data_IF_301427711089
#
_entry.id   IF_301427711089
#
_cell.length_a   1.000
_cell.length_b   1.000
_cell.length_c   1.000
_cell.angle_alpha   90.00
_cell.angle_beta   90.00
_cell.angle_gamma   90.00
#
_symmetry.space_group_name_H-M   'P 1'
#
loop_
_entity.id
_entity.type
_entity.pdbx_description
1 polymer ?
#
# COMPACT_ATOMS: atom_id res chain seq x y z
N UNK A 1 -2.44 1.78 -7.27
CA UNK A 1 -1.07 1.30 -6.92
C UNK A 1 -0.59 -0.39 -6.67
N UNK A 2 -2.01 -0.48 -6.32
CA UNK A 2 -1.96 -2.82 -5.97
C UNK A 2 -2.07 -3.43 -6.75
N UNK A 3 -3.49 -2.63 -7.89
CA UNK A 3 -3.67 -3.38 -9.22
C UNK A 3 -2.42 -2.84 -10.34
N UNK A 4 -1.60 -1.97 -9.85
CA UNK A 4 -0.80 -1.57 -10.97
C UNK A 4 0.39 -2.38 -10.64
N UNK A 5 0.76 -2.91 -9.45
CA UNK A 5 2.25 -3.89 -9.16
C UNK A 5 1.08 -5.22 -9.67
N UNK A 6 0.16 -5.40 -9.71
CA UNK A 6 -0.54 -6.79 -10.20
C UNK A 6 -0.48 -7.04 -11.66
N UNK A 7 -0.69 -5.87 -12.33
CA UNK A 7 -0.38 -5.79 -14.24
C UNK A 7 0.98 -5.86 -14.13
N UNK A 8 2.09 -5.01 -13.03
CA UNK A 8 2.82 -5.03 -13.55
C UNK A 8 3.79 -6.55 -13.63
N UNK A 9 3.47 -7.19 -12.46
CA UNK A 9 3.54 -8.25 -12.41
C UNK A 9 3.79 -9.40 -12.94
N UNK A 10 2.17 -9.66 -13.56
CA UNK A 10 1.80 -10.24 -14.82
C UNK A 10 2.06 -10.08 -15.93
N UNK A 11 2.67 -8.36 -16.32
CA UNK A 11 3.38 -8.36 -18.01
C UNK A 11 4.90 -8.71 -17.53
N UNK A 12 5.85 -8.86 -16.72
CA UNK A 12 6.98 -8.88 -16.93
C UNK A 12 7.37 -10.12 -16.49
N UNK A 13 6.85 -11.46 -15.88
CA UNK A 13 6.39 -12.57 -15.62
C UNK A 13 7.32 -12.76 -14.58
N UNK A 14 7.67 -14.43 -14.10
CA UNK A 14 7.92 -14.50 -12.99
C UNK A 14 9.23 -14.00 -12.00
N UNK A 15 10.12 -13.75 -12.82
CA UNK A 15 11.57 -13.42 -12.42
C UNK A 15 11.83 -12.21 -11.75
N UNK A 16 10.75 -11.44 -12.12
CA UNK A 16 10.04 -10.00 -11.27
C UNK A 16 9.39 -9.83 -10.42
N UNK A 17 8.95 -11.14 -10.18
CA UNK A 17 7.88 -11.00 -8.82
C UNK A 17 8.26 -11.35 -7.81
N UNK A 18 9.46 -12.08 -7.38
CA UNK A 18 10.15 -12.14 -6.26
C UNK A 18 10.54 -11.10 -5.85
N UNK A 19 11.49 -9.66 -5.98
CA UNK A 19 11.85 -8.73 -5.70
C UNK A 19 10.98 -7.49 -4.87
N UNK A 20 9.69 -7.27 -5.26
CA UNK A 20 8.74 -6.97 -4.78
C UNK A 20 7.43 -7.55 -3.99
N UNK A 21 7.57 -8.91 -4.34
CA UNK A 21 6.74 -9.88 -3.59
C UNK A 21 6.09 -9.70 -2.16
N UNK A 22 5.10 -9.23 -1.94
CA UNK A 22 4.82 -8.88 -0.60
C UNK A 22 4.99 -7.57 0.09
N UNK A 23 5.70 -7.13 -1.17
CA UNK A 23 5.76 -5.46 -0.59
C UNK A 23 4.25 -4.72 0.11
N UNK A 24 4.46 -3.82 1.37
CA UNK A 24 3.33 -2.74 1.25
C UNK A 24 3.36 -1.94 0.52
N UNK A 25 2.12 -0.96 0.38
CA UNK A 25 2.66 0.63 -0.21
C UNK A 25 2.42 1.39 1.29
N UNK A 26 3.30 2.39 0.90
CA UNK A 26 3.31 3.46 1.79
C UNK A 26 2.23 4.47 1.12
N UNK A 27 1.97 4.33 0.34
CA UNK A 27 0.65 5.30 -0.51
C UNK A 27 -0.37 4.90 -0.41
N UNK A 28 -1.84 5.86 -0.91
CA UNK A 28 -2.95 5.10 -0.17
C UNK A 28 -3.60 4.19 -0.82
N UNK A 29 -4.45 3.32 0.33
CA UNK A 29 -4.93 1.95 -0.55
C UNK A 29 -5.81 2.43 -1.68
N UNK A 30 -6.57 3.93 -2.05
CA UNK A 30 -7.26 3.75 -2.99
C UNK A 30 -6.74 4.15 -4.22
N UNK A 31 -5.49 4.36 -4.48
CA UNK A 31 -4.96 3.55 -6.21
C UNK A 31 -4.91 2.32 -6.86
N UNK A 32 -6.03 1.96 -7.22
CA UNK A 32 -6.59 0.43 -7.85
C UNK A 32 -5.95 0.34 -9.16
N UNK A 33 -5.46 1.66 -10.05
CA UNK A 33 -5.25 1.20 -11.04
C UNK A 33 -6.24 1.65 -11.97
N UNK A 34 -7.32 2.15 -12.05
CA UNK A 34 -8.38 2.29 -12.73
C UNK A 34 -8.56 2.99 -14.24
N UNK A 35 -7.30 3.92 -13.76
CA UNK A 35 -6.72 4.60 -15.30
C UNK A 35 -5.71 3.92 -16.02
N UNK A 36 -5.26 3.26 -15.54
CA UNK A 36 -4.24 2.27 -16.10
C UNK A 36 -5.27 0.70 -17.17
N UNK A 37 -6.47 0.74 -16.55
CA UNK A 37 -7.44 -0.48 -17.11
C UNK A 37 -8.24 0.53 -18.30
N UNK A 38 -8.56 2.12 -18.06
CA UNK A 38 -8.91 2.47 -18.76
C UNK A 38 -8.20 3.06 -20.23
N UNK A 39 -7.16 2.94 -19.80
CA UNK A 39 -6.23 3.46 -20.58
C UNK A 39 -5.90 2.16 -21.62
N UNK A 40 -6.23 1.26 -21.27
CA UNK A 40 -5.98 -0.59 -21.96
C UNK A 40 -7.26 -0.51 -22.80
N UNK A 41 -8.42 -0.09 -22.35
CA UNK A 41 -9.79 -0.21 -22.94
C UNK A 41 -9.70 0.51 -24.13
N UNK A 42 -8.71 1.93 -24.55
CA UNK A 42 -8.81 2.37 -25.09
C UNK A 42 -7.27 2.32 -26.44
N UNK A 43 -6.77 0.93 -26.03
CA UNK A 43 -5.57 0.64 -26.67
C UNK A 43 -4.67 1.58 -26.54
N UNK A 44 -3.93 2.31 -25.54
CA UNK A 44 -3.00 3.12 -25.01
C UNK A 44 -1.62 2.51 -25.05
N UNK A 45 -0.77 2.95 -25.40
CA UNK A 45 0.58 2.47 -24.99
C UNK A 45 1.04 2.90 -23.72
N UNK A 46 1.79 1.03 -22.97
CA UNK A 46 1.85 1.63 -21.51
C UNK A 46 3.40 1.92 -21.68
N UNK A 47 4.31 2.45 -20.28
CA UNK A 47 5.35 3.06 -20.36
C UNK A 47 5.32 2.56 -19.16
N UNK A 48 7.06 2.46 -18.58
CA UNK A 48 7.65 1.95 -17.33
C UNK A 48 6.91 1.42 -16.21
N UNK A 49 6.00 0.07 -16.91
CA UNK A 49 5.39 -0.99 -16.04
C UNK A 49 6.05 -1.49 -15.21
N UNK A 50 7.57 -1.55 -15.14
CA UNK A 50 8.60 -2.43 -14.28
C UNK A 50 9.34 -1.40 -13.15
N UNK A 51 8.98 -0.60 -13.53
CA UNK A 51 9.69 0.70 -12.17
C UNK A 51 8.76 1.26 -10.98
N UNK A 52 9.33 0.67 -10.06
CA UNK A 52 8.61 0.55 -8.68
C UNK A 52 9.57 1.45 -7.59
N UNK A 53 9.45 2.00 -6.80
CA UNK A 53 9.80 3.15 -5.75
C UNK A 53 9.70 2.16 -4.10
N UNK A 54 10.92 1.39 -4.23
CA UNK A 54 11.28 0.32 -2.85
C UNK A 54 12.18 -0.78 -3.79
N UNK A 55 12.62 -1.39 -2.66
CA UNK A 55 12.07 -1.43 -1.48
C UNK A 55 12.51 -0.42 -0.29
N UNK A 56 11.73 -0.07 0.46
CA UNK A 56 12.34 0.41 1.72
C UNK A 56 11.66 -0.29 3.16
N UNK A 57 12.73 -0.73 3.63
CA UNK A 57 12.56 -1.15 5.37
C UNK A 57 11.46 -0.32 5.82
N UNK A 58 10.29 -0.84 6.42
CA UNK A 58 9.53 -0.02 7.31
C UNK A 58 8.73 -1.13 8.67
N UNK A 59 7.64 -0.46 10.12
CA UNK A 59 7.44 -1.30 10.11
C UNK A 59 6.35 -0.95 10.31
N UNK A 60 5.54 -2.03 9.97
CA UNK A 60 3.46 -2.25 9.47
C UNK A 60 3.21 -1.46 10.92
N UNK A 61 1.93 -1.08 10.92
CA UNK A 61 0.51 -0.71 11.81
C UNK A 61 0.02 -2.18 11.74
N UNK A 62 -0.41 -3.14 12.96
CA UNK A 62 -0.83 -4.11 12.77
C UNK A 62 -2.31 -4.21 12.25
N UNK A 63 -2.59 -2.77 12.80
CA UNK A 63 -4.36 -2.40 12.78
C UNK A 63 -4.97 -1.72 11.45
N UNK A 64 -3.86 -1.31 11.32
CA UNK A 64 -4.62 -0.33 9.72
C UNK A 64 -3.65 -0.92 8.14
N UNK A 65 -2.46 -1.64 8.63
CA UNK A 65 -1.53 -2.12 7.94
C UNK A 65 -0.72 -1.31 6.98
N UNK A 66 -0.77 0.34 7.39
CA UNK A 66 0.11 0.98 6.97
C UNK A 66 1.63 1.15 7.75
N UNK A 67 2.59 1.21 6.84
CA UNK A 67 3.73 2.10 7.50
C UNK A 67 3.66 3.19 8.59
N UNK A 68 4.22 2.63 9.67
CA UNK A 68 4.62 4.31 10.56
C UNK A 68 5.29 5.15 10.15
N UNK A 69 6.31 5.34 9.51
CA UNK A 69 7.23 6.08 9.13
C UNK A 69 7.92 5.51 8.17
N UNK A 70 9.35 5.88 7.98
CA UNK A 70 10.20 5.28 7.54
C UNK A 70 11.85 5.26 8.37
N UNK A 71 12.25 4.09 7.91
CA UNK A 71 13.67 3.89 9.02
C UNK A 71 14.60 4.05 8.09
N UNK A 72 14.39 4.33 6.95
CA UNK A 72 15.88 5.04 5.77
C UNK A 72 15.01 6.16 5.06
N UNK A 73 15.75 7.33 5.63
CA UNK A 73 15.52 8.66 4.60
C UNK A 73 16.85 9.53 4.53
N UNK A 74 16.41 10.47 3.32
CA UNK A 74 17.04 11.69 3.04
C UNK A 74 18.07 12.23 4.74
N UNK A 75 18.80 12.53 4.72
CA UNK A 75 19.38 13.30 6.34
C UNK A 75 18.92 14.54 6.47
N UNK A 76 18.55 15.13 5.12
CA UNK A 76 17.90 16.73 5.66
C UNK A 76 16.67 16.54 6.02
N UNK A 77 15.50 15.73 6.04
CA UNK A 77 14.38 15.67 6.69
C UNK A 77 14.85 14.57 8.21
N UNK A 78 13.95 15.37 8.79
CA UNK A 78 13.94 15.14 10.49
C UNK A 78 12.37 13.98 10.72
N UNK A 79 12.13 12.99 9.70
CA UNK A 79 11.58 12.01 9.73
C UNK A 79 11.37 11.12 10.33
N UNK A 80 10.03 10.79 11.33
CA UNK A 80 9.80 9.57 12.46
C UNK A 80 10.32 8.21 12.14
N UNK A 81 11.49 7.46 12.74
CA UNK A 81 12.05 6.63 12.93
C UNK A 81 13.08 6.54 11.98
N UNK A 82 13.45 7.78 11.12
CA UNK A 82 14.68 7.29 10.31
C UNK A 82 16.07 7.80 11.58
N UNK A 83 16.03 8.62 12.29
CA UNK A 83 16.77 9.22 13.57
C UNK A 83 17.32 8.09 14.52
N UNK A 84 16.20 6.97 14.96
CA UNK A 84 16.27 5.60 15.58
C UNK A 84 17.10 4.89 15.03
N UNK A 85 16.48 4.41 13.61
CA UNK A 85 17.53 3.60 13.05
C UNK A 85 18.89 3.82 12.79
N UNK A 86 18.94 5.34 12.65
CA UNK A 86 20.66 5.28 11.96
C UNK A 86 21.43 6.03 13.30
N UNK A 87 20.38 5.83 14.12
CA UNK A 87 21.61 6.46 15.48
C UNK A 87 21.56 4.74 16.49
N UNK A 88 20.26 4.22 16.63
CA UNK A 88 20.48 3.43 17.52
C UNK A 88 20.06 1.94 17.28
N UNK A 89 20.14 1.54 16.15
CA UNK A 89 19.74 0.44 15.80
C UNK A 89 20.79 -0.14 14.63
N UNK A 90 20.31 -1.64 14.28
CA UNK A 90 20.78 -2.85 13.07
C UNK A 90 20.40 -3.38 12.32
N UNK A 91 19.76 -3.37 11.23
CA UNK A 91 18.96 -4.56 10.57
C UNK A 91 19.63 -5.76 10.37
N UNK A 92 18.64 -6.77 10.58
CA UNK A 92 19.31 -8.37 10.15
C UNK A 92 18.32 -9.05 9.28
N UNK A 93 18.55 -9.91 8.68
CA UNK A 93 18.00 -11.23 7.86
C UNK A 93 17.12 -11.89 9.37
N UNK A 94 16.63 -13.04 8.67
CA UNK A 94 16.55 -14.25 9.53
C UNK A 94 17.68 -15.36 9.88
N UNK A 95 18.81 -14.87 9.06
CA UNK A 95 20.15 -15.66 9.25
C UNK A 95 20.87 -14.77 10.02
N UNK A 96 20.48 -13.78 10.91
CA UNK A 96 20.89 -13.02 11.90
C UNK A 96 22.06 -11.56 11.72
N UNK A 97 22.23 -11.81 10.14
CA UNK A 97 23.06 -10.70 9.73
C UNK A 97 22.57 -9.92 9.29
N UNK A 98 23.60 -8.39 9.12
CA UNK A 98 22.96 -7.36 8.48
C UNK A 98 23.28 -7.67 7.02
N UNK A 99 22.27 -6.27 6.45
CA UNK A 99 22.37 -6.36 4.88
C UNK A 99 22.82 -5.35 4.15
N UNK A 100 22.70 -4.14 4.90
CA UNK A 100 22.66 -2.69 4.81
C UNK A 100 23.64 -1.86 5.43
N UNK A 101 23.70 -0.53 5.06
CA UNK A 101 24.23 0.65 6.17
C UNK A 101 22.78 1.21 7.12
N UNK A 102 22.50 1.36 7.34
CA UNK A 102 21.49 1.70 8.61
C UNK A 102 21.55 3.42 8.52
N UNK A 103 22.41 3.92 8.29
CA UNK A 103 22.77 5.33 8.41
C UNK A 103 22.52 6.14 6.94
N UNK A 104 22.36 4.86 6.01
CA UNK A 104 22.79 5.56 4.29
C UNK A 104 21.43 5.88 3.72
N UNK A 105 21.57 7.03 2.88
CA UNK A 105 20.58 7.68 2.04
C UNK A 105 19.88 7.07 1.66
N UNK A 106 18.99 6.76 1.82
CA UNK A 106 18.28 6.42 0.71
C UNK A 106 16.85 6.75 0.34
N UNK A 107 16.88 7.01 -1.79
CA UNK A 107 15.84 7.47 -2.23
C UNK A 107 14.82 6.29 -2.53
N UNK A 108 13.49 6.26 -1.74
CA UNK A 108 12.69 5.58 -2.16
C UNK A 108 13.05 3.69 -2.36
N UNK A 109 14.04 3.59 -1.80
CA UNK A 109 14.44 2.21 -1.92
C UNK A 109 15.64 1.71 -2.81
N UNK A 110 16.27 3.01 -3.09
CA UNK A 110 17.92 2.78 -4.04
C UNK A 110 18.63 3.81 -2.81
N UNK A 111 19.78 3.20 -2.74
CA UNK A 111 21.34 3.59 -1.93
C UNK A 111 22.38 3.66 -3.14
N UNK A 112 23.03 4.88 -2.56
CA UNK A 112 24.23 4.67 -3.65
C UNK A 112 24.76 3.73 -2.77
N UNK A 113 25.58 3.36 -4.72
CA UNK A 113 26.74 2.28 -4.67
C UNK A 113 27.59 2.76 -5.93
N UNK A 114 28.60 2.68 -5.42
CA UNK A 114 29.88 3.54 -6.35
C UNK A 114 29.05 4.86 -6.84
N UNK A 115 28.80 4.94 -8.26
CA UNK A 115 28.90 6.36 -8.63
C UNK A 115 27.25 6.15 -9.35
N UNK A 116 26.35 5.39 -8.62
CA UNK A 116 24.95 5.35 -8.59
C UNK A 116 24.48 5.07 -7.57
N UNK A 117 22.88 5.04 -8.38
CA UNK A 117 21.73 4.50 -7.09
C UNK A 117 21.12 3.10 -7.63
N UNK A 118 21.52 2.10 -6.61
CA UNK A 118 21.00 0.67 -6.91
C UNK A 118 19.98 0.82 -6.13
N UNK A 119 18.84 -0.31 -6.90
CA UNK A 119 17.73 -0.80 -5.45
C UNK A 119 18.20 -1.69 -4.28
N UNK A 120 17.66 -0.89 -3.06
CA UNK A 120 18.32 -1.89 -1.83
C UNK A 120 17.91 -3.58 -1.97
N UNK A 121 18.81 -4.09 -2.12
CA UNK A 121 18.38 -6.01 -1.51
C UNK A 121 17.83 -6.02 -0.06
N UNK A 122 17.30 -6.85 0.01
CA UNK A 122 16.14 -6.72 1.07
C UNK A 122 15.59 -8.12 1.54
N UNK A 123 16.38 -9.11 2.38
CA UNK A 123 15.82 -10.28 2.73
C UNK A 123 14.07 -10.67 2.87
N UNK A 124 13.50 -11.67 3.00
CA UNK A 124 11.69 -11.82 3.35
C UNK A 124 11.39 -11.30 4.99
N UNK A 125 12.21 -11.82 5.47
CA UNK A 125 12.54 -11.80 6.78
C UNK A 125 13.41 -10.82 7.51
N UNK A 126 12.91 -9.50 7.54
CA UNK A 126 14.13 -8.67 8.33
C UNK A 126 13.77 -8.33 9.60
N UNK A 127 14.63 -7.57 10.43
CA UNK A 127 14.09 -6.82 11.68
C UNK A 127 15.39 -6.14 12.19
N UNK A 128 14.76 -5.02 12.39
CA UNK A 128 15.80 -3.84 13.34
C UNK A 128 15.68 -4.75 14.58
N UNK A 129 17.21 -4.83 15.19
CA UNK A 129 17.36 -4.81 16.63
C UNK A 129 18.00 -3.63 17.34
N UNK A 130 17.97 -3.71 18.82
CA UNK A 130 18.07 -2.28 19.74
C UNK A 130 18.29 -2.93 21.14
N UNK A 131 18.88 -2.11 21.59
CA UNK A 131 19.21 -2.59 23.27
C UNK A 131 18.39 -1.54 24.33
N UNK A 132 18.47 -1.52 25.08
CA UNK A 132 17.85 -0.84 26.43
C UNK A 132 17.82 0.94 26.58
N UNK A 133 19.08 0.76 26.02
CA UNK A 133 19.86 1.97 26.31
C UNK A 133 19.68 3.13 25.01
N UNK A 134 19.45 2.39 23.79
CA UNK A 134 18.84 2.89 22.40
C UNK A 134 16.98 3.24 22.77
N UNK A 135 16.14 2.20 23.18
CA UNK A 135 14.85 2.37 23.41
C UNK A 135 14.98 3.03 24.57
N UNK A 136 15.53 3.79 25.38
CA UNK A 136 15.43 4.92 26.01
C UNK A 136 16.12 6.44 25.67
N UNK A 137 16.68 6.52 24.96
CA UNK A 137 17.24 7.31 24.26
C UNK A 137 16.27 8.08 23.80
N UNK A 138 15.73 7.90 22.64
CA UNK A 138 15.06 8.11 21.56
C UNK A 138 13.70 7.16 20.98
N UNK A 139 12.17 7.77 20.82
CA UNK A 139 11.00 7.20 20.56
C UNK A 139 11.30 6.48 18.93
N UNK A 140 11.38 5.61 18.45
CA UNK A 140 11.56 4.51 17.47
C UNK A 140 10.34 5.66 16.49
N UNK A 141 9.07 5.92 16.67
CA UNK A 141 8.30 6.91 15.86
C UNK A 141 7.95 7.38 16.92
N UNK A 142 7.06 8.59 16.12
CA UNK A 142 6.33 9.87 17.39
C UNK A 142 4.79 8.94 17.97
N UNK A 143 4.32 8.78 16.67
CA UNK A 143 3.07 7.76 17.07
C UNK A 143 2.92 6.55 18.27
N UNK A 144 4.53 5.92 18.37
CA UNK A 144 4.67 4.92 19.56
C UNK A 144 4.57 5.76 20.95
N UNK A 145 4.60 4.63 21.97
CA UNK A 145 4.46 5.17 23.39
C UNK A 145 5.68 5.17 23.57
N UNK A 146 5.79 6.15 24.85
CA UNK A 146 7.05 6.64 25.46
C UNK A 146 7.85 5.26 25.53
N UNK A 147 9.47 5.23 25.21
CA UNK A 147 10.10 4.21 25.63
C UNK A 147 9.53 2.57 25.32
N UNK A 148 8.31 2.42 24.63
CA UNK A 148 8.12 1.48 23.47
C UNK A 148 6.99 0.72 24.26
N UNK A 149 6.63 0.82 25.27
CA UNK A 149 6.06 0.20 26.61
C UNK A 149 5.03 -0.71 25.92
N UNK A 150 3.96 0.46 25.66
CA UNK A 150 2.90 -0.80 24.76
C UNK A 150 3.21 -1.22 23.50
N UNK A 151 3.92 -0.99 22.15
CA UNK A 151 4.42 -2.17 21.74
C UNK A 151 5.01 -3.37 21.70
N UNK A 152 5.89 -2.95 23.66
CA UNK A 152 6.56 -4.62 23.78
C UNK A 152 4.95 -5.34 24.20
N UNK A 153 4.34 -4.27 25.19
CA UNK A 153 3.27 -5.60 26.00
C UNK A 153 2.27 -6.20 24.66
N UNK A 154 2.16 -5.35 23.92
CA UNK A 154 0.95 -5.75 22.42
C UNK A 154 1.86 -7.20 21.81
N UNK A 155 3.11 -7.19 22.35
CA UNK A 155 4.49 -8.30 21.53
C UNK A 155 4.55 -7.90 20.18
N UNK A 156 4.31 -6.84 19.32
CA UNK A 156 4.88 -6.08 18.55
C UNK A 156 6.58 -6.48 18.55
N UNK A 157 6.76 -5.45 19.41
CA UNK A 157 8.38 -5.37 19.78
C UNK A 157 8.62 -6.74 20.55
N UNK A 158 9.70 -7.43 20.15
CA UNK A 158 10.01 -8.57 21.12
C UNK A 158 11.24 -8.01 22.34
N UNK A 159 11.18 -9.22 23.22
CA UNK A 159 12.45 -8.40 24.12
C UNK A 159 12.76 -10.03 24.80
N UNK A 160 14.25 -9.82 25.14
CA UNK A 160 14.81 -11.13 25.73
C UNK A 160 15.85 -9.80 26.58
N UNK A 161 16.37 -10.69 27.46
CA UNK A 161 17.54 -10.86 28.24
C UNK A 161 18.71 -11.10 27.30
N UNK A 162 19.16 -11.83 27.13
CA UNK A 162 19.93 -12.20 26.22
C UNK A 162 20.02 -11.85 24.59
N UNK A 163 20.95 -11.72 23.66
CA UNK A 163 20.68 -11.83 22.12
C UNK A 163 19.99 -13.08 21.69
N UNK A 164 20.06 -14.15 22.13
CA UNK A 164 20.12 -15.60 21.75
C UNK A 164 18.68 -15.81 22.26
N UNK A 165 17.67 -15.18 23.59
CA UNK A 165 16.52 -15.39 23.92
C UNK A 165 16.00 -14.42 22.68
N UNK A 166 16.30 -13.21 22.30
CA UNK A 166 15.68 -11.61 21.11
C UNK A 166 15.37 -12.76 20.07
N UNK A 167 16.77 -13.49 19.69
CA UNK A 167 16.61 -14.37 18.36
C UNK A 167 15.56 -15.28 18.34
N UNK A 168 15.46 -16.28 19.14
CA UNK A 168 14.45 -17.72 19.14
C UNK A 168 13.35 -16.80 19.20
N UNK A 169 12.76 -15.90 20.65
CA UNK A 169 11.41 -14.87 19.83
C UNK A 169 10.99 -14.29 18.44
N UNK A 170 12.07 -13.87 17.84
CA UNK A 170 11.94 -13.42 16.13
C UNK A 170 11.63 -14.50 15.24
N UNK A 171 12.79 -15.82 15.21
CA UNK A 171 12.71 -16.49 14.54
C UNK A 171 14.09 -16.27 13.82
N UNK A 172 15.03 -15.72 14.42
CA UNK A 172 16.38 -15.63 13.95
C UNK A 172 17.47 -16.60 14.30
N UNK A 173 18.32 -16.55 13.17
CA UNK A 173 19.41 -17.72 13.75
C UNK A 173 19.98 -17.07 15.09
N UNK A 174 19.74 -17.69 15.96
CA UNK A 174 20.28 -17.56 17.30
C UNK A 174 22.27 -17.20 17.43
N UNK A 175 22.74 -18.00 16.98
CA UNK A 175 24.45 -17.99 16.83
C UNK A 175 24.23 -17.27 15.81
N UNK A 176 23.89 -16.70 14.52
CA UNK A 176 24.16 -15.81 13.61
C UNK A 176 24.07 -14.35 14.28
N UNK A 177 22.62 -14.05 14.76
CA UNK A 177 22.73 -13.31 15.51
C UNK A 177 23.86 -12.85 16.17
N UNK A 178 24.26 -13.37 17.28
CA UNK A 178 25.31 -13.17 18.05
C UNK A 178 26.73 -12.69 17.88
N UNK A 179 26.84 -13.57 16.95
CA UNK A 179 28.13 -13.34 15.68
C UNK A 179 28.35 -12.24 15.16
N UNK A 180 26.91 -11.88 14.63
CA UNK A 180 27.05 -10.69 14.12
C UNK A 180 27.24 -9.69 15.06
N UNK A 181 26.41 -9.17 16.30
CA UNK A 181 25.89 -8.27 17.60
C UNK A 181 27.33 -8.29 17.94
N UNK A 182 28.27 -9.01 18.30
CA UNK A 182 29.67 -9.03 18.39
C UNK A 182 30.32 -8.95 17.80
N UNK A 183 30.60 -8.83 16.58
CA UNK A 183 31.36 -8.62 15.32
C UNK A 183 30.89 -6.76 15.22
N UNK A 184 29.56 -6.27 15.57
CA UNK A 184 29.39 -5.41 14.94
C UNK A 184 29.97 -4.24 16.18
N UNK A 185 29.35 -4.76 17.50
CA UNK A 185 30.21 -3.89 18.98
C UNK A 185 31.48 -3.45 18.86
N UNK A 186 32.58 -5.21 18.36
CA UNK A 186 33.79 -4.33 18.29
C UNK A 186 34.21 -3.89 17.11
N UNK A 187 33.57 -3.30 16.02
CA UNK A 187 33.83 -2.55 15.16
C UNK A 187 33.59 -1.11 15.73
N UNK A 188 32.36 -1.12 16.23
CA UNK A 188 31.83 0.13 16.80
C UNK A 188 32.83 0.46 17.80
N UNK A 189 33.90 -0.23 18.57
CA UNK A 189 34.92 -0.12 19.43
C UNK A 189 36.48 0.66 18.86
N UNK A 190 36.10 0.04 17.27
CA UNK A 190 37.39 0.56 16.44
C UNK A 190 37.13 1.70 16.08
N UNK A 191 36.09 1.76 15.91
CA UNK A 191 35.37 3.24 15.07
C UNK A 191 35.22 3.48 13.40
N UNK A 192 35.15 1.99 12.95
CA UNK A 192 34.92 1.82 11.86
C UNK A 192 33.94 0.66 11.55
N UNK A 193 33.21 0.79 10.71
CA UNK A 193 32.15 -0.23 10.21
C UNK A 193 32.82 -1.05 8.24
N UNK A 194 33.68 -2.15 8.79
CA UNK A 194 33.95 -2.88 7.66
C UNK A 194 32.86 -3.40 6.50
N UNK A 195 32.18 -3.99 7.07
CA UNK A 195 30.64 -4.59 6.38
C UNK A 195 30.29 -3.88 5.67
N UNK A 196 29.26 -2.35 5.92
CA UNK A 196 28.56 -1.56 5.32
C UNK A 196 28.93 -0.29 5.20
N UNK A 197 30.33 0.25 5.83
CA UNK A 197 30.37 1.66 5.99
C UNK A 197 29.97 2.59 6.95
N UNK A 198 29.31 2.29 7.61
CA UNK A 198 28.27 3.43 8.51
C UNK A 198 29.07 4.01 9.41
N UNK A 199 28.72 5.33 8.88
CA UNK A 199 29.64 6.51 9.27
C UNK A 199 29.90 6.54 10.95
N UNK A 200 30.78 6.87 11.17
CA UNK A 200 31.44 6.79 12.94
C UNK A 200 31.07 7.08 13.44
N UNK A 201 30.09 8.54 13.60
CA UNK A 201 29.59 9.40 14.24
C UNK A 201 28.11 8.67 14.89
N UNK A 202 27.47 7.19 13.68
CA UNK A 202 26.37 6.60 13.78
C UNK A 202 27.03 5.40 14.70
N UNK A 203 27.83 4.67 15.05
CA UNK A 203 28.68 3.90 15.49
C UNK A 203 28.12 3.67 16.95
N UNK A 204 26.91 2.87 17.23
CA UNK A 204 26.83 3.05 18.89
C UNK A 204 26.72 1.30 18.77
N UNK A 205 27.27 0.69 19.53
CA UNK A 205 27.34 -0.86 20.21
C UNK A 205 26.16 -1.26 21.02
N UNK A 206 25.38 -2.50 21.11
CA UNK A 206 24.00 -3.06 21.11
C UNK A 206 25.09 -3.67 22.65
N UNK A 207 25.01 -3.50 23.76
CA UNK A 207 26.05 -3.84 25.26
C UNK A 207 24.78 -3.58 26.18
N UNK A 208 23.28 -3.09 26.53
CA UNK A 208 22.94 -2.72 27.03
C UNK A 208 21.68 -3.78 26.93
N UNK A 209 21.25 -5.06 28.00
CA UNK A 209 20.44 -5.49 28.20
C UNK A 209 19.21 -4.97 28.82
N UNK A 210 17.88 -5.08 28.56
CA UNK A 210 17.59 -6.12 28.13
C UNK A 210 17.72 -5.81 26.65
N UNK A 211 17.64 -6.81 25.38
CA UNK A 211 17.57 -6.62 23.74
C UNK A 211 16.35 -6.38 23.29
N UNK A 212 16.23 -5.67 22.17
CA UNK A 212 14.28 -5.69 21.45
C UNK A 212 14.71 -5.63 20.04
N UNK A 213 13.41 -6.34 19.43
CA UNK A 213 13.52 -6.02 18.23
C UNK A 213 12.08 -6.39 17.57
N UNK A 214 11.91 -5.63 16.13
CA UNK A 214 10.48 -5.88 15.33
C UNK A 214 10.99 -6.15 14.05
N UNK A 215 9.88 -6.62 13.52
CA UNK A 215 9.84 -7.30 12.37
C UNK A 215 9.79 -5.57 11.66
N UNK A 216 10.88 -6.05 10.30
CA UNK A 216 10.64 -4.96 9.19
C UNK A 216 10.51 -5.18 7.76
N UNK A 217 9.02 -4.68 7.32
CA UNK A 217 8.74 -5.37 6.08
C UNK A 217 9.36 -4.45 4.56
N UNK A 218 9.19 -5.10 3.59
CA UNK A 218 9.66 -4.31 2.46
C UNK A 218 8.28 -3.21 2.03
N UNK A 219 8.51 -1.87 1.68
CA UNK A 219 7.52 -1.50 1.50
C UNK A 219 8.17 -0.46 0.27
N UNK A 220 6.83 -0.31 -0.25
CA UNK A 220 6.82 0.73 -1.85
C UNK A 220 6.13 2.07 -1.75
N UNK A 221 6.85 3.19 -2.36
CA UNK A 221 6.59 4.65 -2.11
C UNK A 221 5.47 4.99 -3.06
N UNK A 222 5.51 4.30 -4.41
CA UNK A 222 4.70 4.26 -5.74
C UNK A 222 5.77 3.87 -6.92
N UNK A 223 4.74 3.58 -7.99
CA UNK A 223 5.57 3.11 -9.05
C UNK A 223 5.41 4.33 -10.49
N UNK A 224 5.61 4.04 -11.20
CA UNK A 224 5.98 4.65 -12.47
C UNK A 224 5.12 4.69 -13.94
N UNK A 225 4.64 3.57 -13.80
CA UNK A 225 3.84 2.91 -15.04
C UNK A 225 2.30 3.33 -15.51
N UNK A 226 2.32 3.14 -16.48
CA UNK A 226 0.94 3.78 -17.16
C UNK A 226 1.15 4.45 -18.52
N UNK A 227 0.15 4.89 -19.07
CA UNK A 227 -0.27 5.27 -20.75
C UNK A 227 0.91 6.20 -20.78
N UNK A 228 1.68 6.03 -22.30
CA UNK A 228 2.51 7.01 -22.56
C UNK A 228 2.04 7.82 -23.18
N UNK A 229 2.58 9.48 -23.07
CA UNK A 229 1.72 10.80 -22.82
C UNK A 229 3.22 11.64 -24.02
N UNK A 230 2.74 12.20 -24.35
CA UNK A 230 3.72 13.48 -25.34
C UNK A 230 3.68 14.24 -24.76
N UNK A 231 4.48 15.76 -25.36
CA UNK A 231 5.01 16.75 -24.37
C UNK A 231 3.37 17.97 -24.46
N UNK A 232 2.84 17.45 -24.95
CA UNK A 232 1.06 17.87 -25.00
C UNK A 232 0.30 17.31 -23.75
N UNK A 233 0.39 16.33 -23.09
CA UNK A 233 0.09 15.32 -22.24
C UNK A 233 -1.28 14.42 -23.11
N UNK A 234 -0.87 14.18 -24.24
CA UNK A 234 -1.99 13.67 -25.03
C UNK A 234 -1.58 11.65 -24.87
N UNK A 235 -2.25 10.75 -24.74
CA UNK A 235 -2.00 9.15 -24.56
C UNK A 235 -1.95 9.31 -26.50
N UNK A 236 -0.68 7.93 -26.23
CA UNK A 236 -0.36 7.35 -27.13
C UNK A 236 -0.63 6.13 -27.15
N UNK A 237 -1.52 5.86 -28.51
CA UNK A 237 -1.89 4.04 -29.08
C UNK A 237 -0.66 2.98 -29.17
N UNK A 238 -1.05 2.30 -28.86
CA UNK A 238 -0.23 1.06 -28.85
C UNK A 238 -0.35 0.80 -30.46
N UNK A 239 1.01 0.70 -31.26
CA UNK A 239 1.15 1.36 -32.56
C UNK A 239 1.31 2.53 -33.33
N UNK A 240 1.70 3.48 -32.58
CA UNK A 240 1.90 4.83 -33.14
C UNK A 240 0.40 5.71 -33.01
N UNK A 241 0.71 7.08 -32.76
CA UNK A 241 -0.62 8.51 -33.07
C UNK A 241 -0.85 8.56 -31.83
N UNK A 242 -1.77 9.52 -31.63
CA UNK A 242 -2.46 10.05 -30.51
C UNK A 242 -3.49 9.60 -30.24
N UNK A 243 -4.42 9.21 -29.10
CA UNK A 243 -5.83 9.04 -28.85
C UNK A 243 -6.31 10.29 -28.80
N UNK A 244 -7.38 10.71 -29.44
CA UNK A 244 -7.93 11.99 -29.15
C UNK A 244 -8.69 12.54 -28.11
N UNK A 245 -8.53 13.22 -27.90
CA UNK A 245 -9.24 14.15 -26.68
C UNK A 245 -9.03 13.40 -25.30
N UNK A 246 -8.21 12.85 -25.13
CA UNK A 246 -7.80 11.86 -23.92
C UNK A 246 -6.27 11.98 -23.61
N UNK A 247 -6.16 12.77 -22.25
CA UNK A 247 -4.99 13.15 -21.57
C UNK A 247 -4.38 12.45 -20.38
N UNK A 248 -3.45 11.91 -19.90
CA UNK A 248 -3.24 11.96 -18.87
C UNK A 248 -1.65 12.88 -18.23
N UNK A 249 -1.82 13.05 -16.58
CA UNK A 249 -0.53 13.98 -16.09
C UNK A 249 0.14 13.06 -14.53
N UNK A 250 0.56 13.32 -13.79
CA UNK A 250 1.48 12.61 -13.17
C UNK A 250 1.68 11.34 -12.78
N UNK A 251 1.81 10.90 -11.85
CA UNK A 251 2.36 8.97 -11.68
C UNK A 251 1.74 8.21 -12.54
N UNK A 252 0.77 8.65 -12.79
CA UNK A 252 0.21 7.60 -14.19
C UNK A 252 0.98 7.54 -15.39
N UNK A 253 1.82 6.62 -15.87
CA UNK A 253 2.77 6.86 -16.69
C UNK A 253 3.65 8.29 -17.05
N UNK A 254 4.81 8.19 -15.62
CA UNK A 254 5.19 9.00 -15.15
C UNK A 254 6.33 8.99 -15.93
N UNK A 255 7.02 10.43 -16.23
CA UNK A 255 8.39 10.83 -16.88
C UNK A 255 9.84 10.52 -16.13
N UNK A 256 9.77 9.49 -14.75
CA UNK A 256 10.41 9.07 -14.47
C UNK A 256 11.12 7.88 -14.47
N UNK A 257 12.06 7.51 -15.36
CA UNK A 257 11.94 6.04 -15.87
C UNK A 257 12.52 5.06 -14.61
N UNK A 258 13.25 5.35 -14.13
CA UNK A 258 13.96 4.81 -13.08
C UNK A 258 14.18 5.91 -11.59
N UNK A 259 14.70 6.73 -11.58
CA UNK A 259 15.02 7.44 -10.09
C UNK A 259 14.13 7.99 -10.20
N UNK A 260 13.44 8.17 -8.93
CA UNK A 260 12.39 9.36 -8.67
C UNK A 260 12.96 10.06 -7.48
N UNK A 261 12.63 11.06 -7.78
CA UNK A 261 12.98 12.34 -6.79
C UNK A 261 12.10 12.61 -6.18
N UNK A 262 11.85 12.71 -4.78
CA UNK A 262 10.62 13.66 -3.73
C UNK A 262 10.23 14.74 -4.17
N UNK A 263 9.10 14.81 -4.73
CA UNK A 263 7.95 15.65 -5.06
C UNK A 263 7.74 15.73 -6.82
N UNK A 264 9.05 14.98 -7.41
CA UNK A 264 8.80 14.83 -8.67
C UNK A 264 7.57 14.49 -9.25
N UNK A 265 6.86 13.53 -8.77
CA UNK A 265 5.85 13.03 -8.95
C UNK A 265 4.61 14.40 -9.38
N UNK A 266 4.43 15.33 -8.01
CA UNK A 266 3.55 16.43 -7.86
C UNK A 266 3.61 17.16 -8.41
N UNK A 267 5.27 17.81 -9.03
CA UNK A 267 5.77 18.68 -10.04
C UNK A 267 5.33 18.25 -11.61
N UNK A 268 5.32 17.34 -11.59
CA UNK A 268 4.65 16.41 -12.92
C UNK A 268 3.02 16.10 -13.03
N UNK A 269 2.23 16.21 -11.93
CA UNK A 269 0.67 16.24 -12.21
C UNK A 269 0.23 17.51 -12.50
N UNK A 270 1.54 18.81 -11.65
CA UNK A 270 1.21 20.18 -11.91
C UNK A 270 1.08 20.59 -13.18
N UNK A 271 2.41 19.96 -13.87
CA UNK A 271 3.06 20.77 -15.12
C UNK A 271 2.12 20.25 -16.07
N UNK A 272 2.15 18.84 -16.43
CA UNK A 272 0.96 17.81 -17.04
C UNK A 272 -0.49 18.29 -17.13
N UNK A 273 -0.87 18.30 -15.84
CA UNK A 273 -2.55 18.65 -16.07
C UNK A 273 -2.66 19.94 -15.96
N UNK A 274 -1.82 21.00 -16.19
CA UNK A 274 -2.22 22.53 -17.04
C UNK A 274 -2.16 22.31 -18.46
N UNK A 275 -0.58 21.33 -19.01
CA UNK A 275 -0.93 21.16 -20.16
C UNK A 275 -2.04 20.52 -20.73
N UNK A 276 -2.58 19.48 -19.97
CA UNK A 276 -3.78 18.90 -20.66
C UNK A 276 -5.02 19.40 -20.63
N UNK A 277 -5.15 20.41 -19.29
CA UNK A 277 -6.29 21.31 -19.56
C UNK A 277 -6.11 22.74 -20.69
N UNK A 278 -4.91 23.23 -20.69
CA UNK A 278 -4.84 23.92 -22.14
C UNK A 278 -4.79 23.33 -23.22
N UNK A 279 -4.86 22.47 -23.57
CA UNK A 279 -5.05 21.46 -24.77
C UNK A 279 -6.33 20.95 -24.97
N UNK A 280 -7.22 20.06 -24.11
CA UNK A 280 -8.57 19.86 -24.00
C UNK A 280 -9.40 21.60 -24.57
N UNK A 281 -9.11 22.93 -23.73
CA UNK A 281 -9.47 24.18 -23.75
C UNK A 281 -9.58 24.31 -25.21
N UNK A 282 -8.49 23.92 -26.22
CA UNK A 282 -8.32 24.32 -27.54
C UNK A 282 -9.37 23.00 -28.63
N UNK A 283 -9.76 22.52 -27.63
CA UNK A 283 -10.66 21.62 -28.57
C UNK A 283 -12.07 22.02 -28.71
N UNK A 284 -12.74 22.53 -30.00
CA UNK A 284 -13.48 22.77 -29.82
C UNK A 284 -14.53 21.33 -30.17
N UNK A 285 -15.76 21.59 -29.37
CA UNK A 285 -16.42 20.63 -29.95
C UNK A 285 -18.09 21.09 -30.35
N UNK A 286 -18.70 21.28 -31.40
CA UNK A 286 -19.79 20.99 -31.99
C UNK A 286 -21.34 19.91 -30.93
N UNK A 287 -20.18 19.47 -30.21
CA UNK A 287 -21.58 19.24 -28.97
C UNK A 287 -21.76 19.86 -27.87
N UNK A 288 -23.14 19.77 -27.78
CA UNK A 288 -23.74 20.72 -26.81
C UNK A 288 -23.42 20.58 -25.51
N UNK A 289 -22.76 21.19 -24.53
CA UNK A 289 -22.30 20.75 -23.61
C UNK A 289 -23.68 20.24 -22.40
N UNK A 290 -24.59 19.77 -22.47
CA UNK A 290 -25.38 19.00 -21.94
C UNK A 290 -25.43 17.58 -22.53
N UNK A 291 -25.36 17.28 -23.91
CA UNK A 291 -25.22 16.07 -24.08
C UNK A 291 -23.98 15.50 -24.02
N UNK A 292 -22.95 16.19 -23.65
CA UNK A 292 -21.59 15.51 -23.38
C UNK A 292 -21.60 15.83 -21.49
N UNK A 293 -22.50 16.40 -20.81
CA UNK A 293 -22.93 16.07 -19.70
C UNK A 293 -24.19 14.84 -19.51
N UNK A 294 -24.88 14.46 -20.69
CA UNK A 294 -26.03 13.29 -19.83
C UNK A 294 -24.68 12.31 -20.59
N UNK A 295 -23.85 12.60 -21.50
CA UNK A 295 -22.78 11.29 -21.98
C UNK A 295 -22.17 10.70 -20.53
N UNK A 296 -21.56 11.55 -19.81
CA UNK A 296 -21.14 10.94 -18.28
C UNK A 296 -21.97 11.22 -17.33
N UNK A 297 -23.22 11.37 -17.07
CA UNK A 297 -24.44 10.67 -16.33
C UNK A 297 -23.82 9.71 -16.45
N UNK A 298 -23.85 9.05 -17.86
CA UNK A 298 -24.54 7.32 -17.97
C UNK A 298 -23.07 6.45 -17.89
N UNK A 299 -21.78 7.19 -17.88
CA UNK A 299 -21.03 6.76 -17.55
C UNK A 299 -20.51 6.43 -15.89
N UNK A 300 -21.68 5.59 -15.22
CA UNK A 300 -21.68 4.48 -14.11
C UNK A 300 -20.94 2.85 -14.69
N UNK A 301 -19.77 2.20 -14.32
CA UNK A 301 -19.64 1.08 -14.15
C UNK A 301 -21.19 0.67 -14.54
N UNK A 302 -21.45 -0.69 -15.38
CA UNK A 302 -22.59 -1.36 -16.04
C UNK A 302 -22.86 -1.73 -14.75
N UNK A 303 -24.33 -1.31 -14.15
CA UNK A 303 -24.94 -2.27 -13.17
C UNK A 303 -24.51 -3.39 -13.51
N UNK A 304 -25.02 -4.23 -12.69
CA UNK A 304 -24.64 -5.82 -12.56
C UNK A 304 -25.83 -5.98 -11.78
N UNK A 305 -26.95 -5.89 -12.99
CA UNK A 305 -28.32 -6.46 -12.27
C UNK A 305 -28.81 -7.71 -12.61
N UNK A 306 -28.46 -8.31 -11.59
CA UNK A 306 -28.62 -9.66 -11.06
C UNK A 306 -30.07 -10.10 -11.83
N UNK A 307 -31.07 -9.33 -10.70
CA UNK A 307 -32.29 -9.59 -11.58
C UNK A 307 -33.42 -8.71 -10.84
N UNK A 308 -34.28 -8.70 -11.12
CA UNK A 308 -35.89 -7.72 -10.02
C UNK A 308 -36.09 -8.44 -8.67
N UNK A 309 -36.48 -7.86 -7.60
CA UNK A 309 -36.85 -8.27 -6.37
C UNK A 309 -37.65 -9.38 -6.19
N UNK A 310 -37.62 -10.33 -6.15
CA UNK A 310 -38.47 -11.87 -5.59
C UNK A 310 -39.25 -11.69 -4.74
N UNK A 311 -40.73 -12.59 -4.94
CA UNK A 311 -41.54 -12.38 -4.39
C UNK A 311 -41.20 -12.86 -2.60
N UNK A 312 -41.69 -12.07 -1.66
CA UNK A 312 -41.41 -12.38 -0.11
C UNK A 312 -39.53 -12.14 -0.17
N UNK A 313 -39.22 -11.26 -0.90
CA UNK A 313 -37.63 -10.35 -0.80
C UNK A 313 -38.09 -8.99 0.04
N UNK A 314 -37.45 -7.98 0.69
CA UNK A 314 -37.96 -7.08 1.50
C UNK A 314 -36.03 -6.15 0.95
N UNK A 315 -36.75 -5.27 0.30
CA UNK A 315 -35.24 -4.76 -0.49
C UNK A 315 -34.84 -3.40 0.59
N UNK A 316 -33.34 -3.81 0.61
CA UNK A 316 -32.45 -2.90 1.05
C UNK A 316 -31.12 -2.10 -0.15
N UNK A 317 -31.35 -0.53 0.41
CA UNK A 317 -30.74 0.28 -0.30
C UNK A 317 -29.53 0.95 0.32
N UNK A 318 -28.31 0.96 -0.10
CA UNK A 318 -27.12 2.16 0.38
C UNK A 318 -26.44 2.29 -0.30
N UNK A 319 -25.13 2.94 -0.30
CA UNK A 319 -24.20 3.32 -1.56
C UNK A 319 -23.08 2.37 -1.05
N UNK A 320 -22.36 2.13 -1.67
CA UNK A 320 -20.75 1.55 -1.79
C UNK A 320 -20.09 2.40 -2.58
N UNK A 321 -18.55 2.04 -2.61
CA UNK A 321 -17.80 2.98 -3.51
C UNK A 321 -18.14 3.11 -5.12
N UNK A 322 -18.44 2.02 -5.99
CA UNK A 322 -18.93 2.37 -7.48
C UNK A 322 -20.67 2.72 -7.53
N UNK A 323 -21.25 3.07 -6.66
CA UNK A 323 -22.91 3.20 -6.46
C UNK A 323 -23.88 2.42 -5.99
N UNK A 324 -24.77 2.61 -6.48
CA UNK A 324 -25.48 1.78 -5.52
C UNK A 324 -25.64 0.32 -5.34
N UNK A 325 -25.72 0.00 -4.18
CA UNK A 325 -26.02 -1.32 -3.79
C UNK A 325 -27.41 -2.24 -3.20
N UNK A 326 -27.63 -2.56 -3.95
CA UNK A 326 -29.50 -2.72 -3.23
C UNK A 326 -29.53 -4.41 -3.50
N UNK A 327 -30.00 -4.91 -2.07
CA UNK A 327 -29.83 -6.20 -1.51
C UNK A 327 -31.60 -6.90 -1.39
N UNK A 328 -32.11 -8.06 -1.84
CA UNK A 328 -32.91 -8.91 -1.78
C UNK A 328 -32.72 -9.18 -0.61
N UNK A 329 -33.92 -9.27 0.95
CA UNK A 329 -33.63 -9.88 2.52
C UNK A 329 -34.46 -10.38 2.38
N UNK A 330 -34.88 -11.98 2.49
CA UNK A 330 -35.75 -12.74 3.17
C UNK A 330 -35.96 -13.03 4.66
N UNK A 331 -36.82 -12.84 4.87
CA UNK A 331 -36.81 -12.97 6.94
C UNK A 331 -37.83 -14.40 6.93
N UNK A 332 -37.66 -14.70 7.81
CA UNK A 332 -38.59 -15.57 8.97
C UNK A 332 -38.64 -14.93 10.51
N UNK A 333 -40.03 -14.75 10.59
CA UNK A 333 -40.05 -14.03 11.88
C UNK A 333 -39.22 -12.39 11.88
N UNK A 334 -37.86 -12.49 12.93
CA UNK A 334 -36.54 -11.33 12.66
C UNK A 334 -35.57 -11.69 12.02
N UNK A 335 -35.79 -12.94 11.66
CA UNK A 335 -34.22 -13.69 11.47
C UNK A 335 -33.99 -13.98 10.13
N UNK A 336 -32.89 -13.41 9.21
CA UNK A 336 -32.67 -13.35 7.78
C UNK A 336 -32.34 -14.72 7.45
N UNK A 337 -33.14 -15.45 6.27
CA UNK A 337 -32.85 -16.53 6.06
C UNK A 337 -32.33 -16.41 4.35
N UNK A 338 -32.32 -15.88 3.59
CA UNK A 338 -31.38 -15.43 2.90
C UNK A 338 -30.97 -14.17 2.26
N UNK A 339 -30.21 -13.41 1.79
CA UNK A 339 -29.66 -12.22 1.27
C UNK A 339 -28.72 -13.02 -0.59
N UNK A 340 -29.86 -12.09 -1.42
CA UNK A 340 -29.20 -11.64 -2.26
C UNK A 340 -28.67 -10.46 -3.14
N UNK A 341 -27.83 -10.40 -3.83
CA UNK A 341 -27.37 -8.66 -4.38
C UNK A 341 -28.32 -9.01 -5.59
N UNK A 342 -28.73 -7.89 -5.66
CA UNK A 342 -30.23 -7.53 -6.66
C UNK A 342 -28.88 -6.85 -7.83
N UNK A 343 -28.55 -5.40 -7.24
CA UNK A 343 -27.85 -4.96 -8.16
C UNK A 343 -26.18 -4.02 -7.25
N UNK A 344 -25.32 -3.86 -8.36
CA UNK A 344 -24.75 -3.40 -7.48
C UNK A 344 -23.86 -2.29 -9.11
N UNK A 345 -22.85 -1.71 -8.38
CA UNK A 345 -22.40 -0.83 -9.34
C UNK A 345 -20.72 -0.60 -8.43
N UNK A 346 -19.92 -2.05 -7.72
CA UNK A 346 -18.95 -2.20 -7.18
C UNK A 346 -17.31 -2.33 -7.93
N UNK A 347 -16.32 -2.42 -8.12
CA UNK A 347 -15.52 -2.12 -8.56
C UNK A 347 -15.33 -3.74 -8.66
N UNK A 348 -15.14 -4.23 -10.04
CA UNK A 348 -14.99 -6.03 -10.54
C UNK A 348 -13.48 -6.42 -9.74
N UNK A 349 -13.32 -7.43 -9.60
CA UNK A 349 -12.20 -8.35 -8.52
C UNK A 349 -12.46 -7.83 -6.78
N UNK A 350 -12.59 -6.66 -6.77
CA UNK A 350 -12.71 -6.05 -5.52
C UNK A 350 -14.08 -6.12 -4.74
N UNK A 351 -14.40 -5.00 -4.74
CA UNK A 351 -16.03 -4.82 -4.41
C UNK A 351 -17.13 -5.76 -4.69
N UNK A 352 -17.14 -6.26 -5.92
CA UNK A 352 -18.24 -7.44 -6.36
C UNK A 352 -17.57 -8.46 -6.35
N UNK A 353 -16.28 -8.78 -5.48
CA UNK A 353 -15.96 -10.18 -5.49
C UNK A 353 -16.15 -10.34 -3.39
N UNK A 354 -16.21 -8.91 -3.09
CA UNK A 354 -16.60 -9.39 -1.60
C UNK A 354 -18.25 -9.56 -1.70
N UNK A 355 -18.89 -8.77 -2.46
CA UNK A 355 -20.34 -9.24 -2.47
C UNK A 355 -20.54 -10.86 -3.25
N UNK A 356 -19.85 -11.56 -3.45
CA UNK A 356 -20.00 -12.82 -3.53
C UNK A 356 -19.93 -13.43 -2.32
N UNK A 357 -19.54 -13.19 -1.34
CA UNK A 357 -18.87 -14.03 -0.11
C UNK A 357 -20.01 -13.21 1.11
N UNK A 358 -20.07 -11.61 1.10
CA UNK A 358 -21.07 -11.44 2.15
C UNK A 358 -22.64 -11.72 2.71
N UNK A 359 -23.05 -11.83 1.18
CA UNK A 359 -24.56 -12.73 1.23
C UNK A 359 -24.42 -13.93 2.85
N UNK A 360 -23.93 -14.92 2.24
CA UNK A 360 -23.65 -16.22 2.73
C UNK A 360 -23.42 -15.69 4.96
N UNK A 361 -22.65 -14.91 4.63
CA UNK A 361 -22.09 -14.46 6.19
C UNK A 361 -23.16 -13.21 6.83
N UNK A 362 -24.19 -12.54 6.29
CA UNK A 362 -25.05 -12.02 6.42
C UNK A 362 -26.20 -12.81 6.97
N UNK A 363 -26.46 -14.42 6.51
CA UNK A 363 -27.16 -15.39 7.07
C UNK A 363 -26.96 -15.85 7.82
N UNK A 364 -25.73 -16.21 8.40
CA UNK A 364 -24.81 -17.00 9.37
C UNK A 364 -24.97 -15.94 10.29
N UNK A 365 -24.31 -14.88 10.40
CA UNK A 365 -24.78 -13.39 11.64
C UNK A 365 -25.67 -13.17 11.96
N UNK A 366 -26.81 -13.19 11.16
CA UNK A 366 -28.51 -12.51 11.38
C UNK A 366 -28.19 -10.97 11.10
N UNK A 367 -27.65 -10.53 9.90
CA UNK A 367 -27.08 -9.13 9.63
C UNK A 367 -25.41 -8.68 9.51
N UNK A 368 -25.41 -9.38 10.85
CA UNK A 368 -23.46 -8.86 11.11
C UNK A 368 -23.11 -9.99 10.00
N UNK A 369 -21.51 -8.66 9.69
CA UNK A 369 -20.98 -9.11 8.57
C UNK A 369 -19.45 -8.77 9.08
N UNK A 370 -18.27 -9.70 9.14
CA UNK A 370 -17.12 -8.93 9.42
C UNK A 370 -16.28 -8.19 7.89
N UNK A 371 -15.44 -6.90 8.43
CA UNK A 371 -14.91 -6.08 6.90
C UNK A 371 -14.34 -6.96 6.25
N UNK A 372 -14.66 -7.25 4.67
CA UNK A 372 -13.24 -7.88 3.49
C UNK A 372 -12.52 -7.05 3.36
N UNK A 373 -11.03 -7.71 3.55
CA UNK A 373 -10.39 -6.81 3.60
C UNK A 373 -9.83 -6.49 1.85
N UNK A 374 -9.53 -5.19 1.83
CA UNK A 374 -9.14 -4.40 0.39
C UNK A 374 -10.95 -3.91 0.17
N UNK A 375 -12.22 -4.31 0.68
CA UNK A 375 -13.45 -4.22 0.37
C UNK A 375 -13.93 -2.82 1.38
N UNK A 376 -13.44 -2.32 2.43
CA UNK A 376 -14.07 -1.82 3.82
C UNK A 376 -15.82 -1.14 3.03
N UNK A 377 -14.88 -0.15 1.85
CA UNK A 377 -16.39 0.87 1.76
C UNK A 377 -17.59 -0.54 1.08
N UNK A 378 -17.48 -1.13 0.35
CA UNK A 378 -18.52 -2.18 -0.11
C UNK A 378 -19.32 -2.54 0.89
N UNK A 379 -18.64 -3.03 1.45
CA UNK A 379 -18.76 -3.74 3.34
C UNK A 379 -19.61 -3.21 3.96
N UNK A 380 -19.41 -1.64 4.26
CA UNK A 380 -19.89 -1.04 4.90
C UNK A 380 -21.64 -0.37 4.31
N UNK A 381 -21.42 -0.17 2.36
CA UNK A 381 -22.48 -0.26 1.93
C UNK A 381 -23.39 -1.22 2.14
N UNK A 382 -22.94 -2.54 1.86
CA UNK A 382 -23.40 -3.88 2.45
C UNK A 382 -24.42 -3.84 4.00
N UNK A 383 -23.56 -3.62 4.67
CA UNK A 383 -23.76 -2.98 5.95
C UNK A 383 -25.31 -2.55 6.31
N UNK A 384 -24.76 -1.14 5.82
CA UNK A 384 -26.36 -0.37 5.82
C UNK A 384 -27.43 -0.70 4.97
N UNK A 385 -27.26 -1.12 3.71
CA UNK A 385 -28.32 -2.05 2.89
C UNK A 385 -28.76 -3.12 3.67
N UNK A 386 -28.82 -4.36 4.32
CA UNK A 386 -29.04 -4.85 5.59
C UNK A 386 -29.92 -4.14 6.31
N UNK A 387 -29.28 -3.18 7.06
CA UNK A 387 -29.63 -2.40 8.06
C UNK A 387 -31.60 -1.93 7.29
N UNK A 388 -31.04 -1.44 6.33
CA UNK A 388 -32.09 -0.37 5.31
C UNK A 388 -33.01 -2.08 5.32
N UNK A 389 -32.80 -2.77 4.63
CA UNK A 389 -33.97 -3.85 4.92
C UNK A 389 -34.56 -4.68 6.03
N UNK A 390 -33.58 -4.97 6.96
CA UNK A 390 -34.16 -4.81 8.61
C UNK A 390 -35.54 -3.51 8.95
N UNK A 391 -35.04 -2.31 8.72
CA UNK A 391 -36.10 -1.45 8.63
C UNK A 391 -37.58 -1.44 8.43
N UNK A 392 -37.33 -1.73 6.87
CA UNK A 392 -38.12 -1.96 5.97
C UNK A 392 -39.03 -3.20 6.43
N UNK A 393 -38.09 -4.53 6.49
CA UNK A 393 -39.57 -5.52 7.13
C UNK A 393 -40.02 -5.03 8.29
N UNK A 394 -39.40 -4.18 9.70
CA UNK A 394 -39.95 -3.85 10.66
C UNK A 394 -41.30 -2.85 10.01
N UNK A 395 -40.94 -2.30 9.27
CA UNK A 395 -42.43 -1.20 8.72
C UNK A 395 -43.69 -2.02 8.44
N UNK A 396 -43.25 -3.06 7.66
CA UNK A 396 -44.54 -3.80 6.87
C UNK A 396 -45.53 -4.37 8.40
N UNK A 397 -44.65 -4.56 9.39
CA UNK A 397 -45.39 -5.41 9.94
C UNK A 397 -46.34 -4.55 11.07
N UNK A 398 -45.62 -3.09 11.44
CA UNK A 398 -47.31 -2.16 11.50
C UNK A 398 -48.02 -1.96 10.97
#
# INVERSE_FOLDING_TARGET
VFIHSRIVFKSAGSEYDAYIYNAFPKGAHFNTGDGIEMALDVNAKLVNMAVVNGPDPNVINPDTGAAYGYLLHDTSHNISGCGFTRNNAVIVGADGWRFMNEATHSKHGRVPYHNGWTPLVMPDNAFMIFDDEARKSECIYESWSKDSEKEIASGMVKKGNTIEELARQLGIDPDGLRRQIDFYNEQCAKGEDLQFKRGKRYLKPLLSAPFYGVKVEKTFTNTQGGPERNERAELIKRGGGVIAHLYAAGELGSVFPNLYNGGGNIGEALAFGRIAGMEAAKVKTDADPQSVMQGAENWHPKAVRASAAQAGEVTGRSRGIGGAIVLGVKFEGERIQAVRVIEHHETPGIGAKALESLPAAAVAGNGKVDSVSGATITTKGFREAIADAIKNHSAKKQ
#
